data_IF_223366091644
#
_entry.id   IF_223366091644
#
_cell.length_a   1.000
_cell.length_b   1.000
_cell.length_c   1.000
_cell.angle_alpha   90.00
_cell.angle_beta   90.00
_cell.angle_gamma   90.00
#
_symmetry.space_group_name_H-M   'P 1'
#
loop_
_entity.id
_entity.type
_entity.pdbx_description
1 polymer ?
#
# COMPACT_ATOMS: atom_id res chain seq x y z
N UNK A 1 -57.50 -24.22 -38.81
CA UNK A 1 -57.71 -25.33 -38.06
C UNK A 1 -56.31 -25.77 -38.11
N UNK A 2 -55.59 -26.48 -36.75
CA UNK A 2 -54.50 -26.63 -36.58
C UNK A 2 -53.75 -26.20 -36.10
N UNK A 3 -53.43 -25.67 -34.89
CA UNK A 3 -53.22 -26.25 -33.36
C UNK A 3 -51.65 -25.19 -33.03
N UNK A 4 -51.47 -24.84 -32.07
CA UNK A 4 -50.27 -24.32 -30.91
C UNK A 4 -49.98 -25.58 -30.33
N UNK A 5 -48.34 -25.75 -30.01
CA UNK A 5 -47.47 -26.36 -29.31
C UNK A 5 -46.46 -25.35 -28.71
N UNK A 6 -46.66 -25.60 -27.33
CA UNK A 6 -45.44 -24.66 -26.26
C UNK A 6 -44.27 -24.60 -26.52
N UNK A 7 -43.47 -23.48 -25.72
CA UNK A 7 -42.02 -24.19 -25.28
C UNK A 7 -41.59 -22.95 -24.48
N UNK A 8 -41.90 -22.72 -23.61
CA UNK A 8 -41.29 -21.81 -22.88
C UNK A 8 -39.90 -22.30 -22.46
N UNK A 9 -38.61 -21.58 -21.76
CA UNK A 9 -37.70 -21.15 -20.82
C UNK A 9 -36.21 -21.43 -21.12
N UNK A 10 -35.71 -20.93 -21.90
CA UNK A 10 -34.31 -20.37 -22.29
C UNK A 10 -33.48 -19.48 -21.02
N UNK A 11 -33.08 -20.21 -19.97
CA UNK A 11 -32.40 -19.36 -18.40
C UNK A 11 -30.97 -18.99 -19.30
N UNK A 12 -30.99 -17.45 -19.66
CA UNK A 12 -30.00 -16.68 -20.25
C UNK A 12 -29.51 -16.31 -19.19
N UNK A 13 -28.41 -16.96 -18.85
CA UNK A 13 -26.88 -16.49 -17.99
C UNK A 13 -26.44 -15.33 -18.66
N UNK A 14 -26.85 -14.58 -17.65
CA UNK A 14 -26.08 -13.08 -17.70
C UNK A 14 -24.86 -12.83 -17.30
N UNK A 15 -23.50 -13.02 -18.06
CA UNK A 15 -22.32 -12.62 -17.46
C UNK A 15 -22.59 -11.18 -17.36
N UNK A 16 -22.30 -10.53 -16.31
CA UNK A 16 -21.91 -9.13 -16.36
C UNK A 16 -20.18 -8.56 -16.24
N UNK A 17 -19.92 -7.49 -16.04
CA UNK A 17 -18.57 -7.45 -16.20
C UNK A 17 -17.70 -7.86 -14.81
N UNK A 18 -16.04 -8.36 -15.46
CA UNK A 18 -15.67 -8.30 -13.95
C UNK A 18 -15.67 -7.33 -12.75
N UNK A 19 -16.43 -6.96 -12.12
CA UNK A 19 -15.76 -5.43 -11.01
C UNK A 19 -14.40 -5.78 -10.52
N UNK A 20 -13.57 -4.88 -10.91
CA UNK A 20 -12.42 -4.69 -10.23
C UNK A 20 -12.34 -4.45 -8.80
N UNK A 21 -13.09 -5.00 -7.65
CA UNK A 21 -12.95 -4.87 -6.30
C UNK A 21 -13.10 -6.46 -5.71
N UNK A 22 -12.37 -7.57 -6.01
CA UNK A 22 -12.21 -8.52 -5.70
C UNK A 22 -12.05 -8.91 -4.14
N UNK A 23 -13.24 -8.86 -3.14
CA UNK A 23 -13.25 -9.17 -1.88
C UNK A 23 -13.12 -10.60 -2.26
N UNK A 24 -11.49 -10.45 -1.80
CA UNK A 24 -11.87 -12.56 -1.52
C UNK A 24 -12.46 -13.05 -0.49
N UNK A 25 -13.08 -13.70 -1.46
CA UNK A 25 -14.63 -14.67 -0.40
C UNK A 25 -13.92 -15.77 0.14
N UNK A 26 -14.26 -15.80 1.63
CA UNK A 26 -13.77 -16.50 2.29
C UNK A 26 -14.17 -18.00 1.94
N UNK A 27 -13.22 -19.25 2.22
CA UNK A 27 -13.32 -20.35 1.81
C UNK A 27 -14.74 -20.66 2.59
N UNK A 28 -15.53 -20.88 1.91
CA UNK A 28 -16.42 -21.63 2.58
C UNK A 28 -16.74 -23.16 2.44
N UNK A 29 -17.10 -23.55 3.07
CA UNK A 29 -16.81 -25.32 2.78
C UNK A 29 -18.88 -25.42 3.32
N UNK A 30 -19.67 -26.15 2.37
CA UNK A 30 -20.89 -26.43 2.21
C UNK A 30 -21.20 -28.27 2.90
N UNK A 31 -21.67 -28.70 3.69
CA UNK A 31 -22.07 -30.10 3.85
C UNK A 31 -23.74 -30.03 4.00
N UNK A 32 -24.20 -30.56 2.97
CA UNK A 32 -25.72 -30.76 2.93
C UNK A 32 -25.28 -31.95 3.45
N UNK A 33 -27.14 -32.66 4.42
CA UNK A 33 -27.28 -33.78 5.23
C UNK A 33 -28.03 -34.60 4.00
N UNK A 34 -28.23 -35.69 4.13
CA UNK A 34 -28.92 -36.74 2.95
C UNK A 34 -30.01 -36.71 4.05
N UNK A 35 -31.14 -36.30 4.88
CA UNK A 35 -32.14 -36.72 5.54
C UNK A 35 -32.86 -35.67 6.17
N UNK A 36 -33.01 -34.31 6.00
CA UNK A 36 -33.87 -33.36 5.74
C UNK A 36 -32.90 -32.23 5.82
N UNK A 37 -33.44 -31.41 4.60
CA UNK A 37 -33.08 -29.92 4.85
C UNK A 37 -31.93 -28.72 4.65
N UNK A 38 -31.35 -29.61 6.12
CA UNK A 38 -30.06 -28.67 6.62
C UNK A 38 -28.64 -28.43 5.84
N UNK A 39 -28.38 -27.24 5.99
CA UNK A 39 -27.08 -27.25 5.03
C UNK A 39 -26.22 -26.11 6.00
N UNK A 40 -25.23 -27.24 6.54
CA UNK A 40 -24.17 -26.60 7.22
C UNK A 40 -23.05 -25.86 6.13
N UNK A 41 -22.85 -24.46 7.13
CA UNK A 41 -21.28 -24.15 6.62
C UNK A 41 -20.30 -24.28 7.32
N UNK A 42 -19.25 -23.94 7.06
CA UNK A 42 -17.93 -24.02 7.77
C UNK A 42 -17.03 -23.02 7.48
N UNK A 43 -16.66 -21.72 7.87
CA UNK A 43 -15.93 -20.62 7.44
C UNK A 43 -14.77 -20.83 7.76
N UNK A 44 -13.30 -20.99 7.29
CA UNK A 44 -11.91 -20.36 7.86
C UNK A 44 -10.99 -20.12 6.77
N UNK A 45 -10.53 -18.77 7.48
CA UNK A 45 -9.17 -18.06 6.95
C UNK A 45 -8.04 -17.93 7.65
N UNK A 46 -7.31 -18.00 7.10
CA UNK A 46 -5.72 -17.84 7.48
C UNK A 46 -4.80 -16.88 6.35
N UNK A 47 -4.90 -15.27 6.55
CA UNK A 47 -3.97 -14.85 5.72
C UNK A 47 -2.71 -14.57 6.16
N UNK A 48 -1.56 -14.87 5.48
CA UNK A 48 -0.77 -14.17 5.24
C UNK A 48 -0.22 -13.14 4.69
N UNK A 49 0.69 -12.16 6.13
CA UNK A 49 1.04 -10.91 5.03
C UNK A 49 2.21 -10.58 4.41
N UNK A 50 2.57 -9.85 3.30
CA UNK A 50 4.17 -10.44 2.83
C UNK A 50 4.61 -8.46 3.53
N UNK A 51 6.38 -8.97 2.90
CA UNK A 51 7.24 -7.72 3.37
C UNK A 51 6.72 -6.96 2.17
N UNK A 52 6.50 -5.45 2.36
CA UNK A 52 6.72 -4.88 1.07
C UNK A 52 7.99 -3.40 1.49
N UNK A 53 8.77 -2.92 0.57
CA UNK A 53 9.89 -2.06 0.50
C UNK A 53 8.99 -0.69 0.05
N UNK A 54 8.96 0.40 1.00
CA UNK A 54 7.80 0.85 0.71
C UNK A 54 8.43 2.29 -0.34
N UNK A 55 10.19 2.70 0.19
CA UNK A 55 10.41 3.55 -0.53
C UNK A 55 11.98 3.36 -0.59
N UNK A 56 13.38 3.17 -1.48
CA UNK A 56 14.52 3.63 -1.51
C UNK A 56 14.72 4.71 -2.29
N UNK A 57 15.06 6.10 -1.65
CA UNK A 57 15.43 7.03 -2.74
C UNK A 57 17.03 7.56 -2.56
N UNK A 58 17.36 7.57 -3.64
CA UNK A 58 19.01 8.15 -3.22
C UNK A 58 19.42 9.70 -4.23
N UNK A 59 20.10 10.01 -3.12
CA UNK A 59 20.49 11.58 -3.78
C UNK A 59 22.19 11.46 -3.70
N UNK A 60 22.73 12.19 -4.49
CA UNK A 60 23.93 12.59 -4.74
C UNK A 60 24.52 13.74 -3.93
N UNK A 61 25.14 14.27 -3.35
CA UNK A 61 25.34 15.62 -2.52
C UNK A 61 26.51 16.01 -2.45
N UNK A 62 26.92 17.06 -2.55
CA UNK A 62 28.32 17.64 -2.45
C UNK A 62 28.60 17.84 -0.73
N UNK A 63 29.86 17.71 -0.37
CA UNK A 63 30.29 17.65 1.46
C UNK A 63 30.07 19.37 1.81
N UNK A 64 29.02 19.36 2.85
CA UNK A 64 28.72 20.77 2.88
C UNK A 64 27.60 21.32 2.32
N UNK A 65 27.02 20.68 1.92
CA UNK A 65 25.54 21.21 1.16
C UNK A 65 24.86 20.67 1.35
N UNK A 66 23.40 20.86 1.54
CA UNK A 66 21.96 20.91 1.50
C UNK A 66 21.60 20.64 -0.03
N UNK A 67 20.88 18.91 0.70
CA UNK A 67 20.03 18.14 -1.28
C UNK A 67 18.82 18.00 -0.67
N UNK A 68 18.13 18.49 -1.47
CA UNK A 68 16.67 17.94 -1.21
C UNK A 68 16.11 17.34 -2.75
N UNK A 69 15.40 15.78 -2.13
CA UNK A 69 14.87 15.26 -3.51
C UNK A 69 13.46 14.68 -2.72
N UNK A 70 13.11 15.05 -3.53
CA UNK A 70 11.14 15.63 -3.36
C UNK A 70 10.10 14.44 -4.76
N UNK A 71 9.88 13.63 -4.48
CA UNK A 71 8.79 12.44 -5.31
C UNK A 71 7.47 12.63 -4.69
N UNK A 72 6.53 13.01 -5.28
CA UNK A 72 5.51 12.44 -5.25
C UNK A 72 4.70 13.81 -5.69
N UNK A 73 3.10 13.74 -5.39
CA UNK A 73 2.14 14.54 -5.66
C UNK A 73 1.60 15.98 -4.55
N UNK A 74 0.80 17.17 -5.26
CA UNK A 74 0.56 18.57 -4.28
C UNK A 74 -0.82 17.95 -4.24
N UNK A 75 -1.43 17.52 -3.06
CA UNK A 75 -2.96 17.33 -2.85
C UNK A 75 -3.37 18.64 -2.49
N UNK A 76 -4.30 19.00 -2.68
CA UNK A 76 -4.89 20.50 -2.35
C UNK A 76 -5.86 19.70 -1.26
N UNK A 77 -5.94 21.11 -0.18
CA UNK A 77 -6.70 20.41 1.18
C UNK A 77 -8.11 21.87 1.08
N UNK A 78 -8.97 21.35 1.35
CA UNK A 78 -9.76 23.10 1.77
C UNK A 78 -9.15 23.42 3.41
N UNK A 79 -8.87 24.76 3.43
CA UNK A 79 -8.43 25.30 4.92
C UNK A 79 -9.91 25.60 5.31
N UNK A 80 -10.29 26.28 4.54
CA UNK A 80 -11.47 27.21 5.49
C UNK A 80 -12.58 27.21 4.31
N UNK A 81 -13.58 27.11 5.50
CA UNK A 81 -15.24 27.05 3.76
C UNK A 81 -16.01 28.35 4.87
N UNK A 82 -16.84 29.58 4.34
CA UNK A 82 -17.00 30.85 4.53
C UNK A 82 -18.29 30.70 3.94
N UNK A 83 -19.52 30.81 3.89
CA UNK A 83 -20.58 31.81 3.67
C UNK A 83 -21.20 32.74 4.52
N UNK A 84 -21.88 33.54 3.49
CA UNK A 84 -22.19 34.67 4.70
C UNK A 84 -23.81 34.70 4.81
N UNK A 85 -23.53 35.10 6.38
CA UNK A 85 -25.04 34.75 6.54
C UNK A 85 -25.76 35.62 6.82
N UNK A 86 -25.69 36.99 6.29
CA UNK A 86 -26.51 38.63 6.10
C UNK A 86 -26.99 38.09 4.65
N UNK A 87 -26.93 37.35 3.91
CA UNK A 87 -27.67 37.45 2.62
C UNK A 87 -28.22 36.00 2.20
N UNK A 88 -29.03 35.14 2.02
CA UNK A 88 -29.94 34.60 1.60
C UNK A 88 -28.99 34.21 0.53
N UNK A 89 -28.48 32.66 0.53
CA UNK A 89 -28.09 32.50 -0.56
C UNK A 89 -26.98 32.71 -1.61
N UNK A 90 -26.03 33.37 -0.39
CA UNK A 90 -24.58 34.04 -0.65
C UNK A 90 -23.82 32.63 -0.97
N UNK A 91 -22.83 32.79 -1.92
CA UNK A 91 -21.88 31.73 -2.63
C UNK A 91 -21.19 31.44 -1.59
N UNK A 92 -20.69 29.88 -1.18
CA UNK A 92 -19.72 29.37 -0.56
C UNK A 92 -18.45 29.80 -0.74
N UNK A 93 -17.41 30.44 0.05
CA UNK A 93 -16.02 30.64 -0.47
C UNK A 93 -15.09 29.49 0.24
N UNK A 94 -14.71 28.79 -0.39
CA UNK A 94 -13.87 27.45 -0.08
C UNK A 94 -12.20 28.24 -0.23
N UNK A 95 -11.32 28.39 0.62
CA UNK A 95 -9.90 28.22 0.73
C UNK A 95 -9.27 27.01 0.64
N UNK A 96 -8.13 27.10 -0.57
CA UNK A 96 -7.44 25.94 -0.91
C UNK A 96 -6.14 26.02 -0.50
N UNK A 97 -5.76 24.98 0.33
CA UNK A 97 -4.09 25.58 0.52
C UNK A 97 -3.36 23.94 -0.40
N UNK A 98 -2.81 23.56 -0.99
CA UNK A 98 -1.71 22.64 -1.52
C UNK A 98 -0.54 22.35 -0.46
N UNK A 99 -0.42 20.92 -0.17
CA UNK A 99 0.12 20.09 0.87
C UNK A 99 1.20 18.89 -0.21
N UNK A 100 2.20 19.24 0.30
CA UNK A 100 2.97 18.46 -1.03
C UNK A 100 3.16 16.54 0.16
N UNK A 101 3.15 15.64 -0.83
CA UNK A 101 3.14 14.48 -0.71
C UNK A 101 4.15 13.16 -1.19
N UNK A 102 4.20 12.35 -0.84
CA UNK A 102 4.90 11.41 -1.09
C UNK A 102 6.32 11.02 -0.66
N UNK A 103 7.91 10.93 -1.38
CA UNK A 103 8.92 11.06 -0.33
C UNK A 103 9.49 12.33 -0.94
N UNK A 104 9.90 12.82 0.54
CA UNK A 104 11.07 14.03 1.06
C UNK A 104 12.03 13.44 1.28
N UNK A 105 13.30 13.56 0.84
CA UNK A 105 14.78 13.66 1.75
C UNK A 105 15.19 14.85 1.63
N UNK A 106 15.31 15.55 2.68
CA UNK A 106 16.64 16.38 2.14
C UNK A 106 18.18 15.86 3.67
N UNK A 107 19.08 16.40 3.12
CA UNK A 107 20.68 15.66 3.26
C UNK A 107 21.47 16.94 3.60
N UNK A 108 22.43 17.12 4.65
CA UNK A 108 23.23 18.08 4.77
C UNK A 108 24.36 16.93 5.25
N UNK A 109 25.51 16.72 4.14
CA UNK A 109 26.73 15.41 4.65
C UNK A 109 27.52 16.41 4.89
N UNK A 110 28.66 15.89 6.03
CA UNK A 110 30.01 16.50 6.00
C UNK A 110 30.89 15.32 6.47
N UNK A 111 32.00 15.28 5.27
CA UNK A 111 33.14 14.62 5.67
C UNK A 111 34.41 14.58 6.28
N UNK A 112 34.46 13.47 7.57
CA UNK A 112 35.61 13.83 7.78
C UNK A 112 37.18 13.03 7.22
N UNK A 113 37.86 13.70 7.46
CA UNK A 113 39.02 13.33 6.98
C UNK A 113 39.46 11.54 7.65
N UNK A 114 38.90 10.91 8.47
CA UNK A 114 38.59 9.56 8.89
C UNK A 114 37.77 8.82 7.80
N UNK A 115 37.48 9.33 7.06
CA UNK A 115 36.20 8.65 6.34
C UNK A 115 35.02 8.50 6.75
N UNK A 116 34.44 8.78 8.10
CA UNK A 116 33.46 8.64 8.80
C UNK A 116 32.19 10.08 7.87
N UNK A 117 30.82 9.82 7.72
CA UNK A 117 30.25 10.44 7.07
C UNK A 117 29.27 11.23 8.62
N UNK A 118 29.48 12.36 8.37
CA UNK A 118 28.40 13.13 9.36
C UNK A 118 26.93 13.68 8.73
N UNK A 119 25.84 13.41 9.37
CA UNK A 119 24.44 13.22 7.92
C UNK A 119 23.45 14.04 9.28
N UNK A 120 23.59 15.25 8.71
CA UNK A 120 21.98 16.00 8.74
C UNK A 120 21.09 15.29 7.60
N UNK A 121 19.97 15.08 8.33
CA UNK A 121 18.63 13.82 7.95
C UNK A 121 17.69 14.47 8.31
N UNK A 122 16.60 14.91 7.47
CA UNK A 122 15.17 14.79 7.65
C UNK A 122 14.83 13.69 6.00
N UNK A 123 13.89 12.95 6.47
CA UNK A 123 13.20 12.24 5.74
C UNK A 123 11.76 11.91 6.01
N UNK A 124 10.83 12.38 5.00
CA UNK A 124 9.15 12.15 5.09
C UNK A 124 8.83 10.95 4.33
N UNK A 125 7.97 9.95 4.43
CA UNK A 125 7.03 9.34 3.52
C UNK A 125 5.52 9.35 4.05
N UNK A 126 5.18 10.32 2.75
CA UNK A 126 3.67 10.21 3.23
C UNK A 126 2.88 9.80 2.37
N UNK A 127 1.45 8.97 2.53
CA UNK A 127 0.43 8.17 1.56
C UNK A 127 -0.35 9.32 1.79
N UNK A 128 -1.51 9.32 0.75
CA UNK A 128 -2.89 9.88 0.86
C UNK A 128 -4.00 8.97 1.13
N UNK A 129 -5.06 9.01 1.63
CA UNK A 129 -5.87 7.92 2.14
C UNK A 129 -7.24 8.97 1.78
N UNK A 130 -7.96 8.32 1.40
CA UNK A 130 -9.65 8.93 1.76
C UNK A 130 -10.23 8.75 3.14
N UNK A 131 -10.71 10.07 3.77
CA UNK A 131 -10.85 9.96 4.84
C UNK A 131 -12.55 9.19 4.97
N UNK A 132 -12.39 8.29 6.22
CA UNK A 132 -13.71 7.51 6.15
C UNK A 132 -14.21 8.42 7.68
N UNK A 133 -13.37 8.99 8.42
CA UNK A 133 -13.62 8.98 9.97
C UNK A 133 -14.58 10.11 9.94
N UNK A 134 -14.80 10.81 9.34
CA UNK A 134 -15.26 12.21 9.11
C UNK A 134 -15.98 12.54 7.92
N UNK A 135 -16.99 13.77 8.18
CA UNK A 135 -18.00 13.83 7.00
C UNK A 135 -17.62 15.25 6.09
N UNK A 136 -16.11 15.27 6.75
CA UNK A 136 -14.92 16.26 6.08
C UNK A 136 -14.82 15.44 4.60
N UNK A 137 -14.92 16.36 3.44
CA UNK A 137 -14.48 16.19 1.86
C UNK A 137 -12.86 16.87 2.12
N UNK A 138 -12.04 16.13 2.57
CA UNK A 138 -11.04 16.16 2.96
C UNK A 138 -9.99 14.53 2.60
N UNK A 139 -8.83 14.76 2.11
CA UNK A 139 -8.09 13.65 2.35
C UNK A 139 -7.28 13.39 3.41
N UNK A 140 -6.95 12.59 4.57
CA UNK A 140 -6.16 12.05 5.19
C UNK A 140 -5.22 11.53 4.58
N UNK A 141 -3.54 12.63 5.78
CA UNK A 141 -2.42 11.87 5.05
C UNK A 141 -2.04 10.96 6.46
N UNK A 142 -1.18 9.62 6.36
CA UNK A 142 -0.56 8.81 6.39
C UNK A 142 1.25 9.46 6.70
N UNK A 143 1.49 9.54 7.69
CA UNK A 143 3.13 10.48 7.22
C UNK A 143 4.12 9.59 9.00
N UNK A 144 5.33 9.65 8.10
CA UNK A 144 6.25 8.79 8.67
C UNK A 144 8.00 9.50 8.29
N UNK A 145 8.05 10.14 9.38
CA UNK A 145 8.61 11.64 9.88
C UNK A 145 10.14 11.22 10.68
N UNK A 146 11.27 11.04 9.79
CA UNK A 146 12.72 10.99 10.97
C UNK A 146 13.12 12.44 10.76
N UNK A 147 13.60 13.07 11.47
CA UNK A 147 14.87 14.09 11.35
C UNK A 147 15.76 13.42 12.90
N UNK A 148 17.07 13.34 11.83
CA UNK A 148 18.52 13.03 12.89
C UNK A 148 19.47 13.48 12.64
N UNK A 149 20.49 13.56 13.93
CA UNK A 149 22.17 13.73 12.75
C UNK A 149 22.80 12.81 13.34
N UNK A 150 23.51 11.63 12.42
CA UNK A 150 24.01 10.66 12.85
C UNK A 150 25.56 10.68 12.41
N UNK A 151 26.47 10.43 12.71
CA UNK A 151 28.06 9.84 12.29
C UNK A 151 27.94 8.14 11.91
N UNK A 152 28.41 7.82 10.55
CA UNK A 152 28.27 7.01 9.93
C UNK A 152 29.04 6.32 9.15
N UNK A 153 29.97 5.22 8.51
CA UNK A 153 31.13 4.85 8.03
C UNK A 153 30.87 5.10 6.35
N UNK A 154 31.60 5.29 5.89
CA UNK A 154 31.65 5.37 4.48
C UNK A 154 31.35 3.57 3.88
N UNK A 155 29.73 3.46 3.23
CA UNK A 155 29.35 2.37 2.57
C UNK A 155 28.44 1.55 4.15
N UNK A 156 28.48 1.73 5.15
CA UNK A 156 28.01 1.08 6.21
C UNK A 156 26.50 1.69 6.22
N UNK A 157 25.86 1.14 6.81
CA UNK A 157 23.86 1.47 6.78
C UNK A 157 24.15 0.94 8.20
N UNK A 158 23.68 2.35 8.33
CA UNK A 158 22.78 2.95 10.05
C UNK A 158 21.08 2.84 9.85
N UNK A 159 20.65 2.14 11.28
CA UNK A 159 19.37 2.72 11.20
C UNK A 159 19.19 3.73 11.98
N UNK A 160 17.99 4.48 11.32
CA UNK A 160 17.84 5.79 11.97
C UNK A 160 16.81 5.50 13.15
N UNK A 161 15.86 4.52 12.77
CA UNK A 161 14.65 4.32 13.36
C UNK A 161 13.79 3.36 12.96
N UNK A 162 12.53 2.85 13.74
CA UNK A 162 11.66 1.90 13.24
C UNK A 162 10.39 1.99 14.32
N UNK A 163 9.45 1.10 13.81
CA UNK A 163 8.17 0.84 14.67
C UNK A 163 7.74 -0.04 13.94
N UNK A 164 7.42 -0.91 15.35
CA UNK A 164 6.55 -2.12 15.51
C UNK A 164 5.29 -1.95 15.89
N UNK A 165 4.12 -1.97 15.16
CA UNK A 165 3.28 -2.10 16.21
C UNK A 165 2.06 -3.37 15.45
N UNK A 166 1.90 -3.74 17.12
CA UNK A 166 0.67 -5.08 16.80
C UNK A 166 -0.64 -4.95 17.19
N UNK A 167 -1.53 -5.25 16.44
CA UNK A 167 -2.87 -4.34 16.21
C UNK A 167 -3.76 -5.97 16.74
N UNK A 168 -4.41 -6.30 18.07
CA UNK A 168 -5.39 -7.45 17.72
C UNK A 168 -6.80 -7.53 17.74
N UNK A 169 -7.63 -7.52 17.00
CA UNK A 169 -9.07 -7.20 17.34
C UNK A 169 -9.66 -9.10 17.39
N UNK A 170 -10.08 -8.95 18.46
CA UNK A 170 -10.88 -10.38 19.00
C UNK A 170 -12.51 -10.15 18.73
N UNK A 171 -13.22 -10.43 18.13
CA UNK A 171 -15.07 -10.38 17.96
C UNK A 171 -15.18 -12.19 18.04
N UNK A 172 -16.29 -11.94 19.01
CA UNK A 172 -16.61 -13.16 19.42
C UNK A 172 -18.52 -12.74 18.98
N UNK A 173 -18.85 -13.67 17.94
CA UNK A 173 -20.70 -13.90 17.99
C UNK A 173 -20.85 -15.09 18.12
N UNK A 174 -22.26 -15.40 18.95
CA UNK A 174 -22.25 -16.68 19.39
C UNK A 174 -24.11 -16.34 20.12
N UNK A 175 -24.78 -17.90 19.38
CA UNK A 175 -26.13 -18.15 20.26
C UNK A 175 -25.94 -18.43 21.43
N UNK A 176 -27.13 -17.22 22.26
CA UNK A 176 -27.28 -17.01 23.55
C UNK A 176 -27.89 -18.69 24.20
N UNK A 177 -27.15 -19.00 25.02
CA UNK A 177 -27.24 -20.43 25.87
C UNK A 177 -26.42 -21.58 24.73
N UNK A 178 -26.89 -21.86 23.86
CA UNK A 178 -25.88 -23.36 22.90
C UNK A 178 -24.18 -22.54 22.90
N UNK A 179 -23.85 -21.99 22.76
CA UNK A 179 -22.46 -21.20 22.85
C UNK A 179 -21.87 -21.47 24.18
N UNK A 180 -22.48 -21.40 24.98
CA UNK A 180 -21.70 -21.09 26.63
C UNK A 180 -21.48 -22.80 26.72
N UNK A 181 -22.19 -23.75 26.18
CA UNK A 181 -21.71 -25.20 26.50
C UNK A 181 -20.57 -25.64 26.41
N UNK A 182 -19.74 -26.42 27.61
CA UNK A 182 -18.58 -26.40 27.54
C UNK A 182 -18.18 -27.76 26.41
N UNK A 183 -18.86 -28.77 25.68
CA UNK A 183 -18.44 -29.46 25.06
C UNK A 183 -18.74 -29.24 23.63
N UNK A 184 -20.14 -28.46 23.73
CA UNK A 184 -20.82 -28.20 22.00
C UNK A 184 -20.15 -26.83 21.44
N UNK A 185 -20.17 -26.01 22.45
CA UNK A 185 -20.71 -24.55 22.64
C UNK A 185 -19.51 -24.19 21.21
N UNK A 186 -18.48 -24.63 21.03
CA UNK A 186 -17.66 -24.06 19.45
C UNK A 186 -18.65 -23.87 18.53
N UNK A 187 -19.14 -24.82 18.42
CA UNK A 187 -20.31 -25.24 16.67
C UNK A 187 -21.30 -24.09 16.67
N UNK A 188 -21.33 -23.20 17.72
CA UNK A 188 -22.34 -22.56 17.87
C UNK A 188 -21.92 -21.14 18.48
N UNK A 189 -20.34 -21.15 18.08
CA UNK A 189 -19.87 -19.74 17.72
C UNK A 189 -19.09 -19.21 16.80
N UNK A 190 -18.97 -18.04 16.28
CA UNK A 190 -17.97 -18.06 15.51
C UNK A 190 -16.96 -16.75 15.93
N UNK A 191 -15.72 -17.14 15.66
CA UNK A 191 -14.74 -16.47 16.87
C UNK A 191 -14.30 -15.76 15.55
N UNK A 192 -13.58 -14.07 15.36
CA UNK A 192 -12.91 -13.52 14.29
C UNK A 192 -11.62 -12.90 15.19
N UNK A 193 -10.61 -13.90 14.85
CA UNK A 193 -8.97 -12.91 15.53
C UNK A 193 -8.69 -12.86 14.13
N UNK A 194 -8.67 -10.83 14.63
CA UNK A 194 -7.84 -10.31 13.34
C UNK A 194 -6.58 -10.08 14.30
N UNK A 195 -5.45 -10.20 13.45
CA UNK A 195 -4.07 -9.94 14.26
C UNK A 195 -3.54 -9.03 12.86
N UNK A 196 -3.05 -7.31 13.30
CA UNK A 196 -2.43 -6.50 12.04
C UNK A 196 -1.44 -6.08 12.94
N UNK A 197 0.00 -6.80 12.20
CA UNK A 197 1.54 -6.23 12.21
C UNK A 197 1.49 -5.78 11.16
N UNK A 198 2.14 -4.28 12.13
CA UNK A 198 2.74 -3.22 11.05
C UNK A 198 4.25 -3.01 11.63
N UNK A 199 5.59 -3.41 10.87
CA UNK A 199 6.94 -3.08 10.89
C UNK A 199 7.11 -1.79 9.84
N UNK A 200 8.32 -1.05 10.24
CA UNK A 200 8.68 -0.03 9.56
C UNK A 200 10.35 -0.21 9.90
N UNK A 201 10.90 -0.11 9.24
CA UNK A 201 12.29 0.15 9.43
C UNK A 201 13.03 1.46 8.59
N UNK A 202 13.66 2.29 8.93
CA UNK A 202 14.10 3.25 8.37
C UNK A 202 16.01 3.19 8.53
N UNK A 203 16.36 3.05 7.42
CA UNK A 203 17.92 2.92 7.24
C UNK A 203 18.53 3.71 6.46
N UNK A 204 19.61 4.23 6.64
CA UNK A 204 20.34 5.09 5.85
C UNK A 204 22.29 4.96 5.23
N UNK A 205 22.27 4.21 4.33
CA UNK A 205 23.71 4.02 3.44
C UNK A 205 24.42 5.04 2.89
N UNK A 206 25.80 5.88 3.45
CA UNK A 206 26.43 6.70 3.13
C UNK A 206 27.21 6.45 1.61
N UNK A 207 27.51 6.71 0.66
CA UNK A 207 28.66 6.07 0.17
C UNK A 207 29.40 7.68 -0.70
N UNK A 208 30.53 7.33 0.14
CA UNK A 208 32.19 9.32 -0.30
C UNK A 208 32.23 8.78 -1.72
N UNK A 209 32.00 9.78 -2.48
CA UNK A 209 32.97 9.62 -4.05
C UNK A 209 33.92 10.68 -3.88
N UNK A 210 35.05 10.47 -3.94
CA UNK A 210 36.75 11.33 -4.18
C UNK A 210 36.92 12.17 -5.11
N UNK A 211 36.32 11.48 -6.50
CA UNK A 211 36.76 11.40 -7.71
C UNK A 211 36.21 10.84 -8.94
N UNK A 212 35.76 11.42 -10.67
CA UNK A 212 35.22 11.48 -11.19
C UNK A 212 35.03 9.75 -11.74
N UNK A 213 36.50 8.95 -11.52
CA UNK A 213 36.78 7.76 -11.64
C UNK A 213 35.73 6.72 -10.57
N UNK A 214 35.68 7.21 -9.24
CA UNK A 214 34.88 6.86 -8.29
C UNK A 214 33.46 6.80 -8.81
N UNK A 215 32.82 8.46 -9.08
CA UNK A 215 31.85 8.76 -9.31
C UNK A 215 31.15 8.21 -10.86
N UNK A 216 32.09 8.04 -11.82
CA UNK A 216 31.28 6.95 -13.38
C UNK A 216 31.20 5.47 -12.69
N UNK A 217 31.98 4.87 -11.87
CA UNK A 217 31.59 3.67 -11.19
C UNK A 217 30.13 3.53 -10.48
N UNK A 218 29.74 4.36 -9.74
CA UNK A 218 28.61 4.13 -8.86
C UNK A 218 27.68 4.68 -9.86
N UNK A 219 27.84 5.34 -10.47
CA UNK A 219 26.59 5.89 -11.74
C UNK A 219 26.38 4.39 -12.30
N UNK A 220 27.39 3.69 -13.27
CA UNK A 220 26.87 2.59 -13.85
C UNK A 220 26.82 1.10 -12.87
N UNK A 221 27.06 0.98 -12.04
CA UNK A 221 26.52 0.35 -10.40
C UNK A 221 24.46 0.55 -10.26
N UNK A 222 24.62 2.05 -10.20
CA UNK A 222 23.03 2.32 -10.25
C UNK A 222 22.43 2.03 -11.43
N UNK A 223 23.20 2.45 -12.92
CA UNK A 223 22.19 1.76 -14.28
C UNK A 223 22.43 0.41 -14.22
N UNK A 224 23.20 -0.32 -14.19
CA UNK A 224 22.58 -1.99 -14.13
C UNK A 224 21.58 -2.32 -12.88
N UNK A 225 21.74 -1.60 -11.58
CA UNK A 225 20.78 -2.04 -10.81
C UNK A 225 19.02 -1.69 -11.09
N UNK A 226 19.25 -0.83 -12.20
CA UNK A 226 17.91 -0.04 -12.10
C UNK A 226 17.46 -0.98 -13.62
N UNK A 227 18.31 -1.26 -14.40
CA UNK A 227 18.13 -2.34 -15.68
C UNK A 227 17.55 -3.74 -15.27
N UNK A 228 18.68 -4.46 -13.91
CA UNK A 228 17.97 -5.44 -13.59
C UNK A 228 16.62 -5.43 -12.69
N UNK A 229 15.81 -4.46 -12.31
CA UNK A 229 14.53 -4.10 -11.87
C UNK A 229 13.52 -3.91 -12.61
N UNK A 230 13.94 -3.16 -13.85
CA UNK A 230 13.11 -3.47 -15.06
C UNK A 230 12.81 -4.91 -15.94
N UNK A 231 11.87 -5.35 -16.16
CA UNK A 231 11.66 -6.46 -16.59
C UNK A 231 11.93 -6.14 -18.25
N UNK A 232 12.98 -6.74 -19.00
CA UNK A 232 13.30 -6.31 -20.53
C UNK A 232 11.52 -6.87 -20.89
N UNK A 233 11.27 -5.95 -21.41
CA UNK A 233 9.82 -6.16 -22.34
C UNK A 233 10.55 -6.48 -23.54
N UNK A 234 11.15 -7.36 -23.92
CA UNK A 234 11.53 -8.23 -25.06
C UNK A 234 9.63 -8.04 -26.29
N UNK A 235 10.41 -7.33 -27.02
CA UNK A 235 9.67 -7.16 -28.26
C UNK A 235 9.34 -8.43 -29.18
N UNK A 236 10.51 -9.14 -28.91
CA UNK A 236 10.85 -10.29 -30.18
C UNK A 236 9.72 -11.22 -29.83
N UNK A 237 9.33 -11.54 -28.50
CA UNK A 237 8.62 -12.67 -28.13
C UNK A 237 7.38 -12.67 -28.54
N UNK A 238 6.55 -11.15 -28.86
CA UNK A 238 4.83 -11.00 -29.07
C UNK A 238 5.08 -11.08 -30.82
N UNK A 239 5.59 -10.83 -31.35
CA UNK A 239 6.43 -11.11 -32.91
C UNK A 239 6.03 -12.52 -33.52
N UNK A 240 6.60 -13.60 -32.40
CA UNK A 240 7.23 -14.83 -32.68
C UNK A 240 5.60 -15.49 -32.19
N UNK A 241 5.11 -15.38 -31.32
CA UNK A 241 3.73 -16.08 -30.43
C UNK A 241 2.11 -15.11 -31.55
N UNK A 242 1.95 -14.00 -32.13
CA UNK A 242 1.71 -13.71 -33.14
C UNK A 242 1.76 -14.48 -34.69
N UNK A 243 2.74 -14.55 -35.03
CA UNK A 243 3.00 -15.60 -35.96
C UNK A 243 2.72 -16.57 -36.02
N UNK A 244 2.43 -17.06 -35.17
CA UNK A 244 2.32 -18.86 -35.05
C UNK A 244 0.64 -18.90 -34.87
N UNK A 245 0.20 -18.01 -34.50
CA UNK A 245 -0.96 -18.04 -34.30
C UNK A 245 -1.99 -17.01 -35.63
N UNK A 246 -1.17 -17.20 -36.34
CA UNK A 246 -1.53 -16.74 -38.14
C UNK A 246 -1.14 -17.62 -39.25
N UNK A 247 -0.81 -18.70 -38.22
CA UNK A 247 -0.63 -19.53 -39.61
C UNK A 247 -1.19 -21.04 -39.37
N UNK A 248 -2.08 -20.55 -38.17
CA UNK A 248 -3.31 -22.25 -37.95
C UNK A 248 -4.60 -21.31 -38.15
#
# INVERSE_FOLDING_TARGET
>A
MVLPEPGRHALGHLLGPPERGGRLGLPRLLLRGQGGGGQITLNALNDVTRVDVLASPSLMVLDRRTAVLQIGDQVPIQTQSAQSILTPGAPVVNSIAYKDTGVILSVTPRVSESGRVLLDIEQEVSTVQRTTSSNIDSPSFGRRKVRTTVVVNNGESITLGGLIQDRTTIGETRVPVLGDLPIIGNAFKEKQNLVEKTELIIMLTPRVVRDLNEAAAVTDEYRNRVRSVMPTRDPVQRLMTNVKRSIE
#
